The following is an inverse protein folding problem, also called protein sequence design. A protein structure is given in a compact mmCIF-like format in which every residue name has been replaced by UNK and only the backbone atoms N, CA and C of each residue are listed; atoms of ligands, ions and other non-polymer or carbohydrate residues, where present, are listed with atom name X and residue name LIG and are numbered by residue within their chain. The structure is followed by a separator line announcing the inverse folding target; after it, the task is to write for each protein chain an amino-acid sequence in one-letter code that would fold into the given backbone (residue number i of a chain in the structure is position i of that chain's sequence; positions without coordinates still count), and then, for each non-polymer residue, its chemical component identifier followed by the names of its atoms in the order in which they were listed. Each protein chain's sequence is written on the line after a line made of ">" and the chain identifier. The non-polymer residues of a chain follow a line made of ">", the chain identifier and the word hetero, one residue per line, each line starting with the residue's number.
data_IF_589796843248
#
_entry.id   IF_589796843248
#
_cell.length_a   1.000
_cell.length_b   1.000
_cell.length_c   1.000
_cell.angle_alpha   90.00
_cell.angle_beta   90.00
_cell.angle_gamma   90.00
#
_symmetry.space_group_name_H-M   'P 1'
#
loop_
_entity.id
_entity.type
_entity.pdbx_description
1 polymer ?
#
# COMPACT_ATOMS: atom_id res chain seq x y z
N UNK A 1 55.08 -36.33 -20.24
CA UNK A 1 54.61 -35.55 -20.97
C UNK A 1 52.60 -35.87 -20.43
N UNK A 2 51.69 -36.93 -20.54
CA UNK A 2 50.76 -36.99 -19.86
C UNK A 2 50.40 -35.91 -18.68
N UNK A 3 51.41 -35.86 -17.72
CA UNK A 3 51.11 -35.60 -16.27
C UNK A 3 50.77 -34.18 -16.29
N UNK A 4 51.22 -33.33 -17.03
CA UNK A 4 51.29 -32.05 -17.45
C UNK A 4 49.66 -31.58 -18.04
N UNK A 5 49.62 -32.61 -19.10
CA UNK A 5 47.97 -32.02 -19.59
C UNK A 5 46.72 -32.52 -18.91
N UNK A 6 46.99 -33.31 -17.98
CA UNK A 6 45.90 -33.16 -16.65
C UNK A 6 45.92 -32.48 -15.54
N UNK A 7 47.11 -31.77 -15.02
CA UNK A 7 47.08 -30.66 -14.71
C UNK A 7 46.41 -29.33 -15.37
N UNK A 8 46.77 -28.78 -16.23
CA UNK A 8 45.98 -27.90 -16.85
C UNK A 8 44.91 -27.90 -17.29
N UNK A 9 44.02 -29.21 -17.62
CA UNK A 9 43.19 -29.99 -17.65
C UNK A 9 42.12 -29.43 -16.19
N UNK A 10 42.30 -30.05 -15.11
CA UNK A 10 41.90 -29.79 -13.82
C UNK A 10 41.58 -28.51 -13.36
N UNK A 11 42.85 -27.56 -13.52
CA UNK A 11 43.18 -26.33 -13.79
C UNK A 11 41.38 -25.26 -14.30
N UNK A 12 41.69 -25.92 -15.49
CA UNK A 12 40.76 -25.24 -16.25
C UNK A 12 39.02 -25.33 -15.87
N UNK A 13 39.23 -26.63 -16.15
CA UNK A 13 37.48 -27.07 -15.07
C UNK A 13 37.49 -26.12 -14.09
N UNK A 14 38.17 -26.15 -13.18
CA UNK A 14 38.17 -25.87 -11.59
C UNK A 14 37.41 -24.06 -12.13
N UNK A 15 38.23 -23.35 -12.82
CA UNK A 15 38.38 -22.08 -13.38
C UNK A 15 36.89 -21.75 -14.06
N UNK A 16 36.69 -22.48 -14.85
CA UNK A 16 34.89 -22.47 -15.79
C UNK A 16 34.14 -23.03 -14.30
N UNK A 17 33.83 -23.88 -13.31
CA UNK A 17 33.06 -24.16 -12.17
C UNK A 17 32.81 -22.57 -11.43
N UNK A 18 33.84 -22.15 -11.13
CA UNK A 18 33.72 -20.48 -10.70
C UNK A 18 33.28 -19.93 -11.04
N UNK A 19 33.16 -19.48 -12.46
CA UNK A 19 32.80 -18.90 -12.96
C UNK A 19 31.18 -18.62 -13.48
N UNK A 20 30.71 -20.25 -13.25
CA UNK A 20 29.39 -20.57 -13.48
C UNK A 20 28.60 -19.98 -11.86
N UNK A 21 29.63 -20.15 -10.95
CA UNK A 21 29.18 -20.14 -9.62
C UNK A 21 28.88 -18.48 -9.55
N UNK A 22 29.72 -17.27 -9.59
CA UNK A 22 29.81 -16.50 -9.57
C UNK A 22 28.68 -15.35 -10.81
N UNK A 23 28.00 -16.47 -11.57
CA UNK A 23 26.79 -16.02 -12.34
C UNK A 23 24.93 -16.05 -11.68
N UNK A 24 25.53 -16.39 -10.44
CA UNK A 24 23.90 -17.37 -9.88
C UNK A 24 23.63 -16.06 -8.87
N UNK A 25 24.30 -14.42 -8.87
CA UNK A 25 23.82 -13.41 -7.72
C UNK A 25 22.54 -12.54 -8.68
N UNK A 26 22.32 -12.46 -10.09
CA UNK A 26 21.62 -11.64 -10.70
C UNK A 26 20.10 -11.90 -10.38
N UNK A 27 19.56 -12.98 -10.46
CA UNK A 27 18.26 -13.50 -9.50
C UNK A 27 17.59 -12.99 -8.71
N UNK A 28 18.06 -12.52 -7.61
CA UNK A 28 18.12 -11.42 -6.07
C UNK A 28 16.94 -10.50 -6.42
N UNK A 29 17.50 -10.10 -7.61
CA UNK A 29 17.25 -8.47 -7.72
C UNK A 29 15.32 -8.57 -8.12
N UNK A 30 15.18 -9.25 -9.30
CA UNK A 30 14.11 -9.32 -9.77
C UNK A 30 13.17 -10.24 -8.98
N UNK A 31 13.55 -11.39 -8.24
CA UNK A 31 12.24 -11.82 -7.26
C UNK A 31 12.07 -10.81 -5.93
N UNK A 32 12.70 -9.68 -5.81
CA UNK A 32 12.29 -8.65 -5.02
C UNK A 32 11.14 -7.72 -5.76
N UNK A 33 11.56 -7.35 -6.70
CA UNK A 33 10.54 -6.83 -7.72
C UNK A 33 9.48 -7.54 -7.55
N UNK A 34 9.24 -8.76 -7.99
CA UNK A 34 7.69 -9.58 -8.25
C UNK A 34 7.24 -9.30 -7.12
N UNK A 35 8.09 -9.75 -5.71
CA UNK A 35 7.67 -10.10 -4.87
C UNK A 35 6.64 -8.42 -3.82
N UNK A 36 7.20 -7.40 -4.18
CA UNK A 36 7.00 -5.55 -3.59
C UNK A 36 5.38 -5.50 -4.99
N UNK A 37 5.89 -5.84 -5.78
CA UNK A 37 4.97 -5.83 -7.06
C UNK A 37 3.30 -6.08 -6.32
N UNK A 38 3.59 -7.65 -5.53
CA UNK A 38 2.40 -7.78 -5.42
C UNK A 38 1.89 -7.55 -3.58
N UNK A 39 2.79 -7.13 -3.12
CA UNK A 39 2.14 -6.23 -1.65
C UNK A 39 1.12 -5.75 -1.67
N UNK A 40 0.26 -5.84 -1.01
CA UNK A 40 -0.91 -4.70 -1.16
C UNK A 40 -0.25 -3.41 -0.21
N UNK A 41 -0.64 -2.36 -0.60
CA UNK A 41 -0.37 -0.85 0.39
C UNK A 41 -1.07 -1.09 1.64
N UNK A 42 -0.02 -0.69 2.51
CA UNK A 42 -0.51 -1.19 3.67
C UNK A 42 -0.04 0.16 4.92
N UNK A 43 0.13 0.38 5.88
CA UNK A 43 0.61 1.82 6.78
C UNK A 43 0.21 1.02 8.15
N UNK A 44 1.00 1.46 9.19
CA UNK A 44 0.51 1.32 10.78
C UNK A 44 0.61 2.53 11.51
N UNK A 45 -0.30 2.42 12.00
CA UNK A 45 -0.70 3.68 12.32
C UNK A 45 -0.55 3.89 14.45
N UNK A 46 0.54 5.07 15.23
CA UNK A 46 0.45 4.67 16.19
C UNK A 46 -0.88 4.89 17.05
N UNK A 47 -1.81 4.98 16.65
CA UNK A 47 -3.41 5.37 17.32
C UNK A 47 -4.44 3.56 17.35
N UNK A 48 -5.15 4.30 18.20
CA UNK A 48 -6.44 3.24 18.44
C UNK A 48 -7.20 2.88 17.03
N UNK A 49 -7.88 1.97 17.25
CA UNK A 49 -8.49 1.77 16.17
C UNK A 49 -9.81 2.45 15.99
N UNK A 50 -10.88 2.89 17.02
CA UNK A 50 -11.79 3.66 16.53
C UNK A 50 -11.29 5.39 16.45
N UNK A 51 -10.03 6.05 16.59
CA UNK A 51 -9.46 7.22 15.98
C UNK A 51 -9.22 6.83 14.59
N UNK A 52 -8.27 5.61 14.08
CA UNK A 52 -7.92 5.75 12.68
C UNK A 52 -9.14 5.45 12.03
N UNK A 53 -10.16 4.60 12.44
CA UNK A 53 -11.50 4.34 11.52
C UNK A 53 -12.30 5.77 11.24
N UNK A 54 -12.28 6.33 12.12
CA UNK A 54 -12.60 7.44 11.92
C UNK A 54 -11.90 8.58 11.10
N UNK A 55 -10.40 8.67 10.88
CA UNK A 55 -9.73 8.89 10.38
C UNK A 55 -10.12 8.67 8.69
N UNK A 56 -10.25 7.33 8.42
CA UNK A 56 -10.43 6.17 7.26
C UNK A 56 -11.53 6.61 6.59
N UNK A 57 -12.86 6.82 7.06
CA UNK A 57 -14.12 7.15 7.36
C UNK A 57 -13.96 8.67 6.43
N UNK A 58 -13.49 9.13 7.50
CA UNK A 58 -13.72 10.62 6.60
C UNK A 58 -12.93 11.36 5.34
N UNK A 59 -11.51 10.52 5.05
CA UNK A 59 -10.69 10.07 4.27
C UNK A 59 -11.76 9.75 3.31
N UNK A 60 -12.32 8.46 2.99
CA UNK A 60 -12.60 7.71 1.88
C UNK A 60 -14.25 8.67 1.85
N UNK A 61 -15.34 9.65 2.60
CA UNK A 61 -16.25 10.59 2.37
C UNK A 61 -16.47 10.77 1.07
N UNK A 62 -15.57 11.01 0.17
CA UNK A 62 -15.15 11.70 -1.40
C UNK A 62 -15.82 10.62 -2.60
N UNK A 63 -15.69 9.03 -1.81
CA UNK A 63 -15.89 8.40 -2.73
C UNK A 63 -17.37 7.42 -2.33
N UNK A 64 -17.82 7.01 -3.52
CA UNK A 64 -19.37 6.18 -3.28
C UNK A 64 -19.29 4.81 -1.89
N UNK A 65 -19.55 4.76 -1.14
CA UNK A 65 -19.08 3.67 -0.16
C UNK A 65 -20.12 2.86 -0.44
N UNK A 66 -20.42 1.55 -0.77
CA UNK A 66 -21.29 0.43 -0.71
C UNK A 66 -21.32 -0.33 0.23
N UNK A 67 -20.19 -0.44 1.58
CA UNK A 67 -20.01 -1.26 2.12
C UNK A 67 -19.36 -0.33 3.42
N UNK A 68 -19.70 -0.18 4.77
CA UNK A 68 -19.03 0.35 5.93
C UNK A 68 -19.37 -0.85 7.00
N UNK A 69 -18.05 -1.09 7.54
CA UNK A 69 -19.16 -2.38 8.84
C UNK A 69 -17.18 -2.29 9.55
N UNK A 70 -18.12 -1.90 10.61
CA UNK A 70 -17.02 -1.02 11.83
C UNK A 70 -16.39 -2.74 12.80
N UNK A 71 -17.19 -3.72 12.72
CA UNK A 71 -16.74 -5.00 13.81
C UNK A 71 -15.83 -5.71 12.61
N UNK A 72 -15.87 -5.53 11.37
CA UNK A 72 -15.07 -6.28 10.78
C UNK A 72 -13.94 -5.58 10.28
N UNK A 73 -14.19 -4.22 10.35
CA UNK A 73 -12.96 -3.31 9.90
C UNK A 73 -12.91 -3.04 8.44
N UNK A 74 -13.89 -3.39 7.62
CA UNK A 74 -14.13 -3.03 6.52
C UNK A 74 -15.07 -2.35 5.56
N UNK A 75 -13.92 -1.49 4.52
CA UNK A 75 -15.02 -0.22 4.13
C UNK A 75 -14.51 -0.94 2.25
N UNK A 76 -15.69 -0.59 1.48
CA UNK A 76 -15.89 -1.24 0.33
C UNK A 76 -16.69 0.34 -0.58
N UNK A 77 -16.23 0.55 -1.51
CA UNK A 77 -16.81 1.46 -2.46
C UNK A 77 -17.66 0.98 -3.54
N UNK A 78 -18.50 1.04 -4.35
CA UNK A 78 -18.95 0.95 -5.36
C UNK A 78 -17.94 1.31 -6.42
N UNK A 79 -18.30 1.02 -8.02
CA UNK A 79 -17.27 1.11 -9.10
C UNK A 79 -17.12 2.29 -9.54
N UNK A 80 -16.42 3.14 -9.56
CA UNK A 80 -15.94 4.56 -10.27
C UNK A 80 -15.66 4.56 -11.56
N UNK A 81 -15.51 5.01 -11.96
CA UNK A 81 -14.91 5.68 -13.91
C UNK A 81 -13.66 6.36 -13.83
N UNK A 82 -12.87 5.55 -13.88
CA UNK A 82 -11.18 6.03 -14.46
C UNK A 82 -10.72 6.18 -15.65
N UNK A 83 -11.59 6.09 -16.57
CA UNK A 83 -11.03 6.36 -18.29
C UNK A 83 -10.44 7.00 -18.19
N UNK A 84 -10.37 8.50 -18.00
CA UNK A 84 -9.72 10.07 -18.29
C UNK A 84 -8.36 9.43 -17.32
N UNK A 85 -8.57 8.80 -16.30
CA UNK A 85 -6.79 8.79 -15.62
C UNK A 85 -6.35 8.32 -15.86
N UNK A 86 -6.48 6.90 -16.32
CA UNK A 86 -6.01 5.58 -17.30
C UNK A 86 -5.35 6.01 -18.78
N UNK A 87 -6.17 7.01 -19.43
CA UNK A 87 -5.83 6.79 -20.91
C UNK A 87 -4.40 8.34 -20.75
N UNK A 88 -4.95 9.06 -19.60
CA UNK A 88 -3.78 10.42 -19.31
C UNK A 88 -2.43 9.59 -19.15
N UNK A 89 -2.30 8.44 -18.16
CA UNK A 89 -1.20 7.86 -18.06
C UNK A 89 -0.19 7.39 -19.12
N UNK A 90 -1.47 6.50 -20.13
CA UNK A 90 -0.89 5.80 -21.23
C UNK A 90 -0.49 6.94 -22.62
N UNK A 91 -1.34 8.18 -21.90
CA UNK A 91 -0.99 8.72 -23.76
C UNK A 91 0.91 9.22 -23.64
N UNK A 92 1.76 8.97 -23.13
CA UNK A 92 3.11 9.11 -22.51
C UNK A 92 3.82 8.38 -23.54
N UNK A 93 3.13 7.18 -23.74
CA UNK A 93 3.98 5.93 -24.33
C UNK A 93 3.43 4.86 -25.04
N UNK A 94 2.06 4.61 -25.08
CA UNK A 94 1.26 3.54 -25.83
C UNK A 94 0.41 4.26 -26.84
N UNK A 95 -0.32 4.04 -28.24
CA UNK A 95 -1.27 4.06 -28.94
C UNK A 95 -2.39 3.53 -28.51
N UNK A 96 -2.24 2.00 -27.67
CA UNK A 96 -3.91 1.49 -27.50
C UNK A 96 -4.37 2.65 -26.08
N UNK A 97 -5.35 3.46 -26.57
CA UNK A 97 -6.22 3.65 -25.31
C UNK A 97 -7.41 3.20 -24.85
N UNK A 98 -7.45 3.11 -23.38
CA UNK A 98 -8.74 1.94 -23.27
C UNK A 98 -10.16 2.72 -23.80
N UNK A 99 -11.14 2.24 -23.91
CA UNK A 99 -12.76 2.91 -24.29
C UNK A 99 -13.53 2.86 -22.88
N UNK A 100 -12.84 2.34 -22.09
CA UNK A 100 -13.67 2.49 -20.58
C UNK A 100 -12.48 2.15 -19.28
N UNK A 101 -12.64 2.50 -18.03
CA UNK A 101 -12.08 1.86 -17.33
C UNK A 101 -12.85 2.53 -15.62
N UNK A 102 -12.57 1.31 -15.19
CA UNK A 102 -13.35 1.39 -13.52
C UNK A 102 -12.36 0.28 -12.51
N UNK A 103 -12.95 1.37 -11.19
CA UNK A 103 -12.06 0.64 -9.89
C UNK A 103 -12.67 0.95 -9.06
N UNK A 104 -12.61 -0.07 -8.00
CA UNK A 104 -13.11 -0.30 -6.70
C UNK A 104 -12.23 -0.13 -5.91
N UNK A 105 -12.39 0.52 -4.48
CA UNK A 105 -11.16 -0.04 -3.43
C UNK A 105 -11.85 -0.89 -2.44
N UNK A 106 -11.29 -1.62 -1.66
CA UNK A 106 -11.59 -1.91 -0.77
C UNK A 106 -10.44 -1.99 0.37
N UNK A 107 -10.75 -1.42 1.59
CA UNK A 107 -10.15 -0.92 2.81
C UNK A 107 -10.59 -1.87 4.14
N UNK A 108 -9.28 -2.40 4.43
CA UNK A 108 -9.38 -2.97 5.91
C UNK A 108 -8.35 -2.46 7.04
N UNK A 109 -8.89 -2.31 7.64
CA UNK A 109 -8.75 -1.64 9.06
C UNK A 109 -8.60 -2.79 10.33
N UNK A 110 -7.42 -2.58 11.04
CA UNK A 110 -7.14 -3.93 12.05
C UNK A 110 -6.24 -3.23 12.72
N UNK A 111 -6.96 -3.86 14.10
CA UNK A 111 -6.31 -3.34 15.49
C UNK A 111 -5.04 -4.45 15.82
N UNK A 112 -4.18 -3.98 16.18
CA UNK A 112 -2.55 -4.38 16.64
C UNK A 112 -2.16 -4.53 17.59
N UNK A 113 -1.05 -4.50 17.97
CA UNK A 113 -0.12 -4.18 19.12
C UNK A 113 1.15 -4.47 18.94
N UNK A 114 1.95 -3.24 19.05
CA UNK A 114 3.53 -3.27 18.93
C UNK A 114 3.97 -2.56 19.93
N UNK A 115 5.15 -3.64 20.80
CA UNK A 115 5.62 -2.94 22.09
C UNK A 115 4.39 -2.53 22.90
N UNK A 116 3.67 -3.37 23.63
CA UNK A 116 2.25 -2.57 24.75
C UNK A 116 1.69 -2.07 24.24
N UNK A 117 1.65 -1.06 23.25
CA UNK A 117 0.93 0.01 22.82
C UNK A 117 -0.23 -0.92 21.25
N UNK A 118 -1.40 -0.06 21.30
CA UNK A 118 -2.13 -0.27 20.52
C UNK A 118 -1.48 0.25 19.24
N UNK A 119 -2.22 0.15 17.97
CA UNK A 119 -1.43 0.23 16.51
C UNK A 119 -2.41 -0.11 15.80
N UNK A 120 -2.63 0.55 14.93
CA UNK A 120 -3.85 0.15 13.81
C UNK A 120 -2.88 -0.08 12.54
N UNK A 121 -3.05 -0.86 11.67
CA UNK A 121 -2.86 -1.25 10.30
C UNK A 121 -3.93 -0.54 9.21
N UNK A 122 -3.53 -0.44 8.67
CA UNK A 122 -4.57 0.06 7.34
C UNK A 122 -4.28 -0.58 5.95
N UNK A 123 -4.58 -1.06 5.71
CA UNK A 123 -4.70 -1.88 4.07
C UNK A 123 -5.91 -1.81 3.21
N UNK A 124 -5.11 -0.55 2.31
CA UNK A 124 -5.52 -0.70 0.93
C UNK A 124 -5.76 -1.08 -0.50
N UNK A 125 -6.89 -1.70 -0.87
CA UNK A 125 -6.49 -2.71 -1.92
C UNK A 125 -7.45 -1.97 -2.91
N UNK A 126 -6.84 -1.55 -4.70
CA UNK A 126 -7.62 -1.00 -5.48
C UNK A 126 -7.71 -1.89 -7.05
N UNK A 127 -9.34 -2.62 -6.73
CA UNK A 127 -9.32 -3.33 -8.50
C UNK A 127 -9.57 -2.82 -9.14
N UNK A 128 -8.97 -2.74 -10.67
CA UNK A 128 -9.05 -1.89 -11.35
C UNK A 128 -9.69 -3.01 -12.89
N UNK A 129 -10.06 -2.53 -13.94
CA UNK A 129 -10.85 -3.02 -14.94
C UNK A 129 -10.49 -2.26 -16.04
N UNK A 130 -10.28 -2.78 -17.16
CA UNK A 130 -10.19 -1.86 -18.29
C UNK A 130 -11.05 -2.70 -19.48
N UNK A 131 -11.39 -1.52 -20.49
CA UNK A 131 -12.03 -2.13 -21.64
C UNK A 131 -11.80 -1.74 -22.64
N UNK A 132 -10.59 -2.37 -23.96
CA UNK A 132 -9.72 -1.83 -24.74
C UNK A 132 -10.70 -2.35 -26.00
N UNK A 133 -11.45 -3.49 -25.64
CA UNK A 133 -12.31 -4.17 -27.37
C UNK A 133 -13.37 -4.84 -26.92
N UNK A 134 -14.46 -4.41 -27.64
CA UNK A 134 -15.78 -4.85 -26.91
C UNK A 134 -15.98 -6.24 -27.13
N UNK A 135 -15.31 -7.12 -28.18
CA UNK A 135 -15.04 -8.35 -28.32
C UNK A 135 -14.72 -8.96 -26.90
N UNK A 136 -13.34 -8.84 -26.18
CA UNK A 136 -13.13 -8.79 -25.03
C UNK A 136 -13.17 -9.02 -23.84
N UNK A 137 -14.29 -7.75 -23.65
CA UNK A 137 -14.78 -7.50 -22.59
C UNK A 137 -14.14 -6.43 -21.21
N UNK A 138 -14.24 -6.70 -20.24
CA UNK A 138 -13.87 -6.21 -18.97
C UNK A 138 -12.54 -7.00 -18.81
N UNK A 139 -10.87 -6.63 -18.83
CA UNK A 139 -10.10 -7.28 -18.02
C UNK A 139 -9.48 -6.15 -16.75
N UNK A 140 -9.00 -7.40 -15.58
CA UNK A 140 -8.45 -6.93 -14.51
C UNK A 140 -7.09 -6.55 -15.01
N UNK A 141 -6.38 -4.88 -14.28
CA UNK A 141 -5.20 -4.78 -14.41
C UNK A 141 -4.96 -4.62 -13.23
N UNK A 142 -3.43 -4.45 -13.07
CA UNK A 142 -2.75 -4.30 -11.86
C UNK A 142 -2.85 -2.78 -11.40
N UNK A 143 -2.99 -2.55 -10.10
CA UNK A 143 -2.82 -1.26 -9.67
C UNK A 143 -1.51 -0.49 -9.24
N UNK A 144 -1.32 0.84 -10.11
CA UNK A 144 0.42 1.30 -10.02
C UNK A 144 0.44 1.80 -8.79
N UNK A 145 -0.46 1.28 -7.58
CA UNK A 145 -0.45 1.95 -6.00
C UNK A 145 -0.76 3.29 -5.91
N UNK A 146 -0.44 4.14 -6.29
CA UNK A 146 -0.25 5.72 -6.40
C UNK A 146 -1.52 6.21 -5.00
N UNK A 147 -2.75 5.84 -5.82
CA UNK A 147 -3.86 6.00 -5.26
C UNK A 147 -4.28 5.71 -3.77
N UNK A 148 -3.56 4.20 -3.93
CA UNK A 148 -3.86 3.55 -2.16
C UNK A 148 -2.79 4.24 -1.45
N UNK A 149 -1.42 4.56 -2.19
CA UNK A 149 -0.49 5.28 -1.25
C UNK A 149 -1.36 6.72 -0.62
N UNK A 150 -1.18 7.56 -1.52
CA UNK A 150 -2.42 8.85 -1.20
C UNK A 150 -3.19 8.19 -0.05
N UNK A 151 -4.20 7.62 0.00
CA UNK A 151 -5.04 7.64 0.70
C UNK A 151 -4.91 7.28 1.99
N UNK A 152 -3.54 6.19 1.70
CA UNK A 152 -2.74 5.89 3.41
C UNK A 152 -2.14 7.46 3.98
N UNK A 153 -1.53 8.18 3.21
CA UNK A 153 -0.94 9.33 3.51
C UNK A 153 -2.37 9.95 4.35
N UNK A 154 -2.97 10.25 3.28
CA UNK A 154 -4.33 11.36 4.02
C UNK A 154 -4.82 10.55 5.22
N UNK A 155 -4.83 9.34 5.33
CA UNK A 155 -5.34 8.82 6.61
C UNK A 155 -4.73 9.44 7.89
N UNK A 156 -3.06 8.96 7.63
CA UNK A 156 -1.90 9.14 8.72
C UNK A 156 -1.78 10.65 8.93
N UNK A 157 -2.17 11.94 8.19
CA UNK A 157 -2.38 12.77 8.17
C UNK A 157 -3.53 13.57 9.26
N UNK A 158 -4.51 13.17 8.91
CA UNK A 158 -5.79 13.06 9.94
C UNK A 158 -5.66 12.30 11.26
N UNK A 159 -5.10 10.80 11.28
CA UNK A 159 -4.79 10.49 12.64
C UNK A 159 -4.10 11.54 13.36
N UNK A 160 -2.86 12.07 12.58
CA UNK A 160 -1.76 12.84 13.42
C UNK A 160 -2.62 14.26 13.94
N UNK A 161 -2.95 14.89 13.18
CA UNK A 161 -3.96 15.97 13.20
C UNK A 161 -5.09 15.88 14.60
N UNK A 162 -5.91 15.06 14.30
CA UNK A 162 -7.07 14.73 15.65
C UNK A 162 -5.70 14.15 17.09
N UNK A 163 -4.81 13.05 16.78
CA UNK A 163 -3.99 13.44 18.36
C UNK A 163 -3.05 14.51 18.65
N UNK A 164 -3.27 15.45 17.75
CA UNK A 164 -2.96 16.74 18.08
C UNK A 164 -3.75 18.07 18.88
N UNK A 165 -5.27 17.63 18.16
CA UNK A 165 -6.50 18.33 18.89
C UNK A 165 -7.19 18.15 19.81
N UNK A 166 -7.02 16.45 20.17
CA UNK A 166 -6.98 15.89 21.41
C UNK A 166 -5.95 16.37 22.73
N UNK A 167 -4.84 16.51 22.29
CA UNK A 167 -3.67 16.28 23.19
C UNK A 167 -3.63 18.32 23.71
N UNK A 168 -4.00 19.18 22.84
CA UNK A 168 -4.43 20.64 23.39
C UNK A 168 -5.95 20.61 24.31
N UNK A 169 -6.82 19.89 23.52
CA UNK A 169 -7.61 19.52 24.76
C UNK A 169 -7.91 19.20 26.08
N UNK A 170 -7.03 18.12 26.47
CA UNK A 170 -6.57 17.69 27.66
C UNK A 170 -5.75 18.57 27.88
N UNK A 171 -5.15 19.15 27.44
CA UNK A 171 -4.08 20.50 28.39
C UNK A 171 -4.55 21.57 28.70
N UNK A 172 -5.51 21.93 28.36
CA UNK A 172 -6.76 22.98 28.62
C UNK A 172 -7.30 22.60 29.47
N UNK A 173 -8.18 21.41 29.40
CA UNK A 173 -9.21 20.76 30.66
C UNK A 173 -8.16 21.19 32.09
N UNK A 174 -7.22 20.24 32.25
CA UNK A 174 -6.22 20.23 33.03
C UNK A 174 -5.93 21.51 33.90
N UNK A 175 -5.77 23.12 32.85
CA UNK A 175 -5.49 24.29 33.30
C UNK A 175 -6.98 24.77 34.15
N UNK A 176 -7.82 24.05 33.27
CA UNK A 176 -9.09 24.43 34.00
C UNK A 176 -9.59 23.95 35.62
N UNK A 177 -9.31 23.10 35.45
CA UNK A 177 -9.48 21.94 36.66
C UNK A 177 -8.65 22.42 37.93
N UNK A 178 -7.19 22.56 37.56
CA UNK A 178 -6.46 23.09 37.77
C UNK A 178 -6.71 25.01 38.63
N UNK A 179 -7.08 25.58 37.90
CA UNK A 179 -7.69 26.40 38.60
C UNK A 179 -9.29 27.15 39.16
N UNK A 180 -10.01 26.02 38.65
CA UNK A 180 -10.86 25.88 39.91
C UNK A 180 -10.88 25.04 41.45
N UNK A 181 -9.58 24.42 41.07
CA UNK A 181 -9.11 23.35 42.44
C UNK A 181 -8.41 25.39 43.30
N UNK A 182 -8.16 26.07 42.57
CA UNK A 182 -7.35 27.05 43.60
C UNK A 182 -8.88 28.00 43.62
N UNK A 183 -9.90 28.65 43.40
CA UNK A 183 -11.10 29.02 44.04
C UNK A 183 -11.40 28.81 45.41
N UNK A 184 -11.62 26.89 45.57
CA UNK A 184 -12.17 26.54 47.04
C UNK A 184 -10.78 26.98 47.77
#
# INVERSE_FOLDING_TARGET
>A
MKTKIYSDLRSFVFSLVVIILAQSCSSYKNFRYITEEFEMPSELYKADFNQTWKAVIDTMNKFDIALQNLESGVIKTRWMDNTTEVNFADSFGNNDSVKAAKFKLTLNVVKGFRSGKEVTKVTVYKRQLVEQDFLQGWKEVPSDGIQEKVILYRVGRRVTQDGKIKAIDEAKQKEADAASSLQN
#
